data_IF_997811977009
#
_entry.id   IF_997811977009
#
_cell.length_a   1.000
_cell.length_b   1.000
_cell.length_c   1.000
_cell.angle_alpha   90.00
_cell.angle_beta   90.00
_cell.angle_gamma   90.00
#
_symmetry.space_group_name_H-M   'P 1'
#
loop_
_entity.id
_entity.type
_entity.pdbx_description
1 polymer ?
#
# COMPACT_ATOMS: atom_id res chain seq x y z
N UNK A 1 55.16 -68.89 -24.67
CA UNK A 1 56.07 -67.53 -24.41
C UNK A 1 54.79 -66.71 -23.90
N UNK A 2 54.77 -66.06 -22.60
CA UNK A 2 53.82 -65.31 -21.90
C UNK A 2 54.15 -64.01 -21.48
N UNK A 3 53.42 -62.95 -22.05
CA UNK A 3 54.06 -61.37 -21.71
C UNK A 3 52.98 -60.91 -20.85
N UNK A 4 53.20 -60.41 -19.76
CA UNK A 4 52.57 -59.84 -18.60
C UNK A 4 51.63 -58.32 -18.98
N UNK A 5 50.25 -58.42 -18.59
CA UNK A 5 49.42 -57.63 -18.28
C UNK A 5 49.41 -56.86 -17.60
N UNK A 6 49.63 -55.39 -17.99
CA UNK A 6 49.85 -54.18 -17.70
C UNK A 6 48.65 -53.45 -16.79
N UNK A 7 48.77 -53.63 -15.73
CA UNK A 7 47.86 -53.20 -14.99
C UNK A 7 47.33 -51.31 -14.78
N UNK A 8 46.58 -50.77 -15.37
CA UNK A 8 46.68 -49.68 -15.67
C UNK A 8 45.75 -49.14 -14.56
N UNK A 9 45.75 -48.30 -13.18
CA UNK A 9 45.60 -47.85 -12.43
C UNK A 9 44.00 -46.58 -12.85
N UNK A 10 43.54 -46.34 -11.91
CA UNK A 10 42.10 -45.74 -12.46
C UNK A 10 42.48 -44.20 -12.48
N UNK A 11 42.01 -43.19 -12.90
CA UNK A 11 42.49 -41.56 -12.63
C UNK A 11 41.80 -41.29 -10.96
N UNK A 12 42.92 -40.89 -10.25
CA UNK A 12 42.70 -39.87 -8.96
C UNK A 12 41.60 -38.88 -9.40
N UNK A 13 40.79 -39.04 -8.59
CA UNK A 13 39.24 -37.77 -8.30
C UNK A 13 40.20 -36.56 -7.93
N UNK A 14 39.87 -35.21 -8.35
CA UNK A 14 40.87 -34.25 -7.62
C UNK A 14 40.27 -33.90 -6.16
N UNK A 15 40.78 -33.80 -5.03
CA UNK A 15 40.26 -33.30 -3.88
C UNK A 15 39.86 -32.19 -3.92
N UNK A 16 38.13 -32.12 -3.54
CA UNK A 16 37.17 -31.14 -3.51
C UNK A 16 38.07 -30.28 -2.36
N UNK A 17 38.66 -29.04 -2.43
CA UNK A 17 39.03 -27.99 -1.83
C UNK A 17 37.93 -27.42 -0.91
N UNK A 18 37.62 -27.98 0.25
CA UNK A 18 36.51 -27.49 1.30
C UNK A 18 37.02 -26.07 1.70
N UNK A 19 36.35 -25.22 0.51
CA UNK A 19 36.67 -23.60 0.81
C UNK A 19 35.66 -23.41 1.99
N UNK A 20 36.60 -23.25 2.96
CA UNK A 20 35.82 -22.46 4.42
C UNK A 20 34.73 -21.40 3.94
N UNK A 21 33.53 -21.75 4.04
CA UNK A 21 32.87 -20.51 4.01
C UNK A 21 33.41 -19.77 5.46
N UNK A 22 33.79 -18.77 5.40
CA UNK A 22 34.02 -17.30 6.34
C UNK A 22 32.52 -16.93 6.26
N UNK A 23 32.21 -17.55 8.11
CA UNK A 23 30.66 -17.06 8.32
C UNK A 23 31.42 -15.87 8.76
N UNK A 24 30.80 -15.09 8.11
CA UNK A 24 30.89 -13.63 8.44
C UNK A 24 29.77 -13.25 9.37
N UNK A 25 30.76 -12.87 10.37
CA UNK A 25 29.63 -12.66 11.45
C UNK A 25 28.02 -11.79 11.39
N UNK A 26 26.98 -12.37 11.82
CA UNK A 26 26.00 -11.58 11.34
C UNK A 26 26.20 -10.19 11.87
N UNK A 27 25.72 -9.03 11.26
CA UNK A 27 25.92 -8.03 11.43
C UNK A 27 24.43 -7.75 12.57
N UNK A 28 24.91 -7.81 13.72
CA UNK A 28 23.26 -7.46 14.82
C UNK A 28 22.32 -6.39 13.94
N UNK A 29 21.22 -6.81 13.44
CA UNK A 29 20.33 -5.97 12.77
C UNK A 29 20.26 -4.31 13.71
N UNK A 30 20.51 -3.26 13.21
CA UNK A 30 20.33 -2.12 14.09
C UNK A 30 19.14 -2.31 14.73
N UNK A 31 19.68 -3.04 16.26
CA UNK A 31 18.56 -2.54 17.18
C UNK A 31 18.00 -0.79 17.90
N UNK A 32 18.34 -0.16 16.66
CA UNK A 32 17.68 1.14 17.09
C UNK A 32 16.26 1.37 16.54
N UNK A 33 15.59 0.92 18.08
CA UNK A 33 14.38 1.55 18.05
C UNK A 33 14.22 2.41 17.36
N UNK A 34 13.45 2.78 16.30
CA UNK A 34 13.31 4.48 15.32
C UNK A 34 12.31 4.89 15.90
N UNK A 35 12.07 6.15 17.15
CA UNK A 35 11.15 6.81 17.80
C UNK A 35 9.89 6.44 16.47
N UNK A 36 8.63 5.69 17.45
CA UNK A 36 7.48 5.76 16.66
C UNK A 36 6.75 7.06 16.77
N UNK A 37 6.32 8.07 15.59
CA UNK A 37 5.98 8.68 15.30
C UNK A 37 4.36 8.34 15.35
N UNK A 38 3.78 9.27 16.25
CA UNK A 38 2.30 9.04 16.50
C UNK A 38 1.44 9.08 15.15
N UNK A 39 0.65 8.32 15.04
CA UNK A 39 0.01 8.41 13.62
C UNK A 39 -0.89 9.09 13.85
N UNK A 40 -1.47 9.88 14.07
CA UNK A 40 -1.86 10.96 14.13
C UNK A 40 -1.09 12.41 13.41
N UNK A 41 -0.08 12.72 13.06
CA UNK A 41 1.03 13.43 12.80
C UNK A 41 0.95 14.04 11.35
N UNK A 42 0.27 12.96 10.31
CA UNK A 42 0.23 13.32 9.40
C UNK A 42 -1.00 14.23 9.10
N UNK A 43 -2.12 13.16 9.52
CA UNK A 43 -3.30 13.67 9.18
C UNK A 43 -3.81 15.16 10.19
N UNK A 44 -3.19 15.04 11.25
CA UNK A 44 -3.07 16.91 11.56
C UNK A 44 -2.28 18.13 10.96
N UNK A 45 -0.92 17.43 10.45
CA UNK A 45 -0.06 18.14 9.44
C UNK A 45 -0.69 18.35 8.66
N UNK A 46 -1.46 18.02 7.69
CA UNK A 46 -2.58 17.75 6.68
C UNK A 46 -3.71 19.28 6.91
N UNK A 47 -4.22 18.66 8.16
CA UNK A 47 -5.43 19.42 8.54
C UNK A 47 -4.91 20.72 8.85
N UNK A 48 -3.72 21.09 9.39
CA UNK A 48 -3.30 22.52 9.83
C UNK A 48 -2.55 22.89 8.42
N UNK A 49 -2.47 22.63 7.69
CA UNK A 49 -2.19 22.96 6.23
C UNK A 49 -3.13 23.23 5.54
N UNK A 50 -3.90 22.89 5.33
CA UNK A 50 -5.38 23.34 5.33
C UNK A 50 -5.91 24.79 5.80
N UNK A 51 -6.41 24.66 6.91
CA UNK A 51 -7.14 25.86 7.57
C UNK A 51 -6.16 26.73 8.06
N UNK A 52 -4.69 26.61 7.92
CA UNK A 52 -3.43 28.03 8.09
C UNK A 52 -3.99 28.69 6.46
N UNK A 53 -4.02 27.72 5.46
CA UNK A 53 -3.86 28.47 3.96
C UNK A 53 -5.45 28.84 3.79
N UNK A 54 -6.50 28.47 4.12
CA UNK A 54 -7.84 29.17 4.22
C UNK A 54 -7.58 30.70 5.18
N UNK A 55 -7.18 30.62 6.44
CA UNK A 55 -6.92 31.47 6.81
C UNK A 55 -5.87 32.89 6.22
N UNK A 56 -5.04 32.39 5.55
CA UNK A 56 -3.93 33.55 5.08
C UNK A 56 -5.54 33.85 3.76
N UNK A 57 -5.77 33.02 2.98
CA UNK A 57 -6.81 33.53 1.79
C UNK A 57 -7.84 34.88 2.87
N UNK A 58 -8.63 34.14 4.00
CA UNK A 58 -9.46 35.25 4.65
C UNK A 58 -8.90 36.52 4.95
N UNK A 59 -7.42 36.60 5.56
CA UNK A 59 -6.78 37.50 5.98
C UNK A 59 -6.41 38.79 4.61
N UNK A 60 -6.40 37.85 3.49
CA UNK A 60 -5.45 38.28 2.34
C UNK A 60 -6.32 38.91 1.46
N UNK A 61 -7.75 39.09 2.08
CA UNK A 61 -9.13 39.28 0.82
C UNK A 61 -9.04 40.86 0.51
N UNK A 62 -9.00 41.40 -0.47
CA UNK A 62 -8.68 42.50 -1.27
C UNK A 62 -10.02 43.35 -0.63
N UNK A 63 -10.26 44.98 0.16
CA UNK A 63 -10.92 45.17 0.07
C UNK A 63 -11.97 45.78 -1.69
N UNK A 64 -13.51 45.67 -1.26
CA UNK A 64 -14.50 45.93 -2.66
C UNK A 64 -14.56 44.17 -3.01
N UNK A 65 -13.28 42.97 -2.95
CA UNK A 65 -13.71 42.18 -4.02
C UNK A 65 -15.50 41.60 -3.15
N UNK A 66 -16.27 41.31 -4.82
CA UNK A 66 -17.66 40.80 -4.30
C UNK A 66 -17.29 39.09 -3.32
N UNK A 67 -18.49 39.09 -2.63
CA UNK A 67 -18.00 38.12 -1.74
C UNK A 67 -18.21 36.68 -2.64
N UNK A 68 -19.14 36.17 -3.48
CA UNK A 68 -19.37 35.84 -4.43
C UNK A 68 -18.11 34.94 -5.10
N UNK A 69 -17.29 36.12 -5.95
CA UNK A 69 -15.96 35.70 -6.50
C UNK A 69 -14.93 35.43 -5.44
N UNK A 70 -15.02 35.89 -4.10
CA UNK A 70 -13.75 35.82 -3.22
C UNK A 70 -13.79 34.37 -2.86
N UNK A 71 -15.67 34.03 -2.61
CA UNK A 71 -15.61 32.46 -2.20
C UNK A 71 -15.67 31.17 -3.17
N UNK A 72 -15.66 31.90 -4.74
CA UNK A 72 -15.24 31.15 -5.47
C UNK A 72 -13.52 30.90 -5.60
N UNK A 73 -12.64 31.85 -5.78
CA UNK A 73 -11.01 32.35 -5.81
C UNK A 73 -10.77 30.93 -4.58
N UNK A 74 -11.10 31.28 -3.48
CA UNK A 74 -11.00 30.82 -2.22
C UNK A 74 -11.40 29.68 -2.38
N UNK A 75 -12.15 29.15 -2.81
CA UNK A 75 -12.60 27.52 -2.98
C UNK A 75 -11.61 26.60 -4.07
N UNK A 76 -11.78 27.14 -5.37
CA UNK A 76 -10.45 27.04 -6.24
C UNK A 76 -9.04 26.75 -5.28
N UNK A 77 -8.34 28.00 -4.59
CA UNK A 77 -7.30 27.73 -4.63
C UNK A 77 -7.35 26.56 -3.03
N UNK A 78 -8.45 27.06 -1.89
CA UNK A 78 -8.06 25.32 -1.36
C UNK A 78 -8.10 23.81 -2.66
N UNK A 79 -9.11 23.74 -3.32
CA UNK A 79 -9.06 22.70 -3.84
C UNK A 79 -7.37 22.30 -4.65
N UNK A 80 -7.11 23.39 -5.08
CA UNK A 80 -5.36 23.10 -5.53
C UNK A 80 -4.83 22.97 -4.79
N UNK A 81 -4.42 23.10 -3.61
CA UNK A 81 -3.79 22.94 -2.13
C UNK A 81 -3.98 21.29 -2.01
N UNK A 82 -5.24 21.14 -1.33
CA UNK A 82 -5.62 19.63 -1.44
C UNK A 82 -5.09 18.32 -2.35
N UNK A 83 -5.01 19.01 -3.70
CA UNK A 83 -4.81 18.36 -4.57
C UNK A 83 -3.38 18.42 -5.06
N UNK A 84 -2.67 18.95 -4.66
CA UNK A 84 -1.23 19.20 -4.44
C UNK A 84 -0.55 18.76 -2.93
N UNK A 85 -1.58 18.29 -2.03
CA UNK A 85 -1.12 17.68 -1.34
C UNK A 85 -1.46 16.27 -1.51
N UNK A 86 -2.83 15.92 -2.14
CA UNK A 86 -2.49 14.31 -2.77
C UNK A 86 -1.75 14.24 -3.71
N UNK A 87 -0.82 14.96 -4.45
CA UNK A 87 0.06 14.51 -5.27
C UNK A 87 1.76 14.14 -4.04
N UNK A 88 1.95 14.80 -3.23
CA UNK A 88 2.98 14.29 -2.08
C UNK A 88 2.41 13.14 -1.41
N UNK A 89 1.27 13.10 -1.12
CA UNK A 89 0.92 11.64 -0.26
C UNK A 89 1.14 10.32 -1.52
N UNK A 90 0.90 10.49 -2.61
CA UNK A 90 1.27 9.35 -3.63
C UNK A 90 2.68 9.62 -3.95
N UNK A 91 3.53 10.38 -3.50
CA UNK A 91 5.19 10.01 -3.50
C UNK A 91 5.38 8.56 -2.87
N UNK A 92 5.09 8.19 -1.82
CA UNK A 92 5.00 7.12 -0.70
C UNK A 92 6.51 7.23 -0.30
N UNK A 93 7.18 8.30 0.02
CA UNK A 93 8.09 8.53 0.69
C UNK A 93 8.23 7.60 2.19
N UNK A 94 9.00 7.28 3.05
CA UNK A 94 9.20 6.32 3.81
C UNK A 94 8.81 7.29 4.98
N UNK A 95 9.18 8.53 4.88
CA UNK A 95 8.80 9.63 6.22
C UNK A 95 7.35 9.69 6.36
N UNK A 96 6.55 9.91 5.27
CA UNK A 96 5.27 10.68 4.73
C UNK A 96 4.37 8.62 5.54
N UNK A 97 4.99 7.94 4.92
CA UNK A 97 4.15 6.76 5.32
C UNK A 97 4.12 6.55 6.93
N UNK A 98 5.47 7.11 7.55
CA UNK A 98 5.52 6.86 9.27
C UNK A 98 4.86 8.21 9.75
N UNK A 99 4.84 9.06 9.03
CA UNK A 99 3.82 10.51 9.69
C UNK A 99 2.20 9.95 9.77
N UNK A 100 1.89 8.62 8.48
CA UNK A 100 0.22 8.25 8.75
C UNK A 100 0.04 7.35 9.42
N UNK A 101 1.73 6.08 9.58
CA UNK A 101 1.10 5.52 10.38
C UNK A 101 0.91 3.88 9.30
N UNK A 102 1.59 3.57 7.92
CA UNK A 102 1.46 2.95 7.05
C UNK A 102 0.99 3.36 5.40
N UNK A 103 1.27 2.66 4.47
CA UNK A 103 0.58 2.99 2.93
C UNK A 103 -0.27 2.70 2.90
N UNK A 104 -1.34 2.40 3.63
CA UNK A 104 -2.94 1.53 3.56
C UNK A 104 -3.25 3.36 4.12
N UNK A 105 -2.97 4.05 5.38
CA UNK A 105 -3.63 4.98 5.75
C UNK A 105 -3.15 6.08 4.60
N UNK A 106 -1.69 6.63 4.51
CA UNK A 106 -1.43 7.03 3.10
C UNK A 106 -2.36 7.52 1.69
N UNK A 107 -2.97 6.10 1.86
CA UNK A 107 -3.84 5.96 0.51
C UNK A 107 -5.40 6.01 0.85
N UNK A 108 -5.80 6.12 2.14
CA UNK A 108 -7.01 6.65 2.19
C UNK A 108 -7.10 8.30 2.50
N UNK A 109 -6.04 8.88 3.25
CA UNK A 109 -5.98 10.57 2.98
C UNK A 109 -5.47 10.95 1.96
N UNK A 110 -4.32 10.40 0.91
CA UNK A 110 -4.91 10.82 -0.85
C UNK A 110 -6.25 11.07 -1.20
N UNK A 111 -6.88 9.72 -0.68
CA UNK A 111 -8.27 9.81 -1.63
C UNK A 111 -8.69 10.90 -0.93
N UNK A 112 -9.21 11.04 0.74
CA UNK A 112 -10.00 12.22 1.00
C UNK A 112 -9.53 13.31 0.67
N UNK A 113 -8.05 13.74 0.46
CA UNK A 113 -7.47 14.76 0.00
C UNK A 113 -8.09 15.29 -1.52
N UNK A 114 -7.77 14.37 -2.56
CA UNK A 114 -8.16 14.24 -3.52
C UNK A 114 -10.53 14.47 -4.00
N UNK A 115 -10.88 13.96 -3.18
CA UNK A 115 -12.13 14.31 -2.82
C UNK A 115 -12.58 15.12 -3.08
N UNK A 116 -11.70 16.03 -1.63
CA UNK A 116 -12.29 16.97 -1.23
C UNK A 116 -12.05 18.21 -1.86
N UNK A 117 -10.87 18.45 -2.36
CA UNK A 117 -10.25 19.37 -3.72
C UNK A 117 -11.02 19.28 -4.62
N UNK A 118 -11.55 17.83 -5.27
CA UNK A 118 -12.47 17.63 -6.37
C UNK A 118 -13.67 18.51 -5.94
N UNK A 119 -14.85 18.49 -4.96
CA UNK A 119 -15.84 19.26 -4.26
C UNK A 119 -15.38 20.19 -4.37
N UNK A 120 -14.64 20.79 -4.00
CA UNK A 120 -14.40 22.07 -4.26
C UNK A 120 -14.30 23.21 -5.46
N UNK A 121 -14.14 22.14 -6.46
CA UNK A 121 -14.26 22.86 -7.47
C UNK A 121 -16.22 23.78 -8.11
N UNK A 122 -16.65 22.45 -7.60
CA UNK A 122 -18.13 23.17 -7.35
C UNK A 122 -18.69 24.48 -7.07
N UNK A 123 -17.91 24.66 -5.79
CA UNK A 123 -18.62 26.22 -5.36
C UNK A 123 -17.75 27.05 -6.24
N UNK A 124 -16.06 26.47 -6.27
CA UNK A 124 -15.23 27.76 -7.44
C UNK A 124 -15.94 27.97 -9.15
N UNK A 125 -16.28 26.50 -9.50
CA UNK A 125 -17.17 26.70 -10.96
C UNK A 125 -18.68 27.88 -10.74
N UNK A 126 -19.35 27.60 -9.58
CA UNK A 126 -20.72 27.85 -9.28
C UNK A 126 -20.80 29.51 -9.39
N UNK A 127 -19.55 29.49 -7.67
CA UNK A 127 -19.15 31.28 -8.28
C UNK A 127 -18.35 32.30 -8.80
N UNK A 128 -17.70 31.92 -9.74
CA UNK A 128 -16.68 32.88 -10.73
C UNK A 128 -17.64 32.65 -12.00
N UNK A 129 -18.50 31.71 -12.51
CA UNK A 129 -19.16 31.89 -13.51
C UNK A 129 -20.51 32.93 -13.35
N UNK A 130 -20.52 33.09 -11.66
CA UNK A 130 -22.27 34.04 -11.57
C UNK A 130 -21.51 35.41 -11.22
N UNK A 131 -20.24 35.98 -11.48
CA UNK A 131 -19.34 36.91 -10.90
C UNK A 131 -19.12 37.51 -12.56
N UNK A 132 -18.87 38.89 -12.46
CA UNK A 132 -17.95 39.59 -13.69
C UNK A 132 -16.79 39.24 -13.22
N UNK A 133 -15.87 39.04 -14.78
CA UNK A 133 -14.21 38.96 -14.38
C UNK A 133 -13.73 39.96 -15.40
N UNK A 134 -13.06 40.94 -14.14
CA UNK A 134 -11.98 42.58 -15.11
C UNK A 134 -11.07 41.81 -15.52
N UNK A 135 -10.75 40.25 -15.39
CA UNK A 135 -8.93 40.09 -15.93
C UNK A 135 -9.46 39.08 -17.23
N UNK A 136 -10.49 39.17 -17.68
CA UNK A 136 -11.01 37.99 -18.99
C UNK A 136 -9.99 37.48 -19.88
N UNK A 137 -9.01 36.74 -19.69
CA UNK A 137 -7.97 36.12 -20.74
C UNK A 137 -8.37 34.76 -21.18
N UNK A 138 -8.84 34.92 -22.62
CA UNK A 138 -8.74 33.33 -23.40
C UNK A 138 -8.02 32.08 -22.83
N UNK A 139 -6.98 32.53 -23.13
CA UNK A 139 -5.97 31.63 -22.41
C UNK A 139 -6.30 30.96 -21.02
N UNK A 140 -6.52 31.86 -19.98
CA UNK A 140 -6.82 31.57 -18.71
C UNK A 140 -8.31 30.87 -18.51
N UNK A 141 -8.70 31.24 -19.01
CA UNK A 141 -10.08 30.15 -19.14
C UNK A 141 -10.75 28.90 -19.84
N UNK A 142 -9.79 28.74 -20.99
CA UNK A 142 -8.68 27.61 -21.71
C UNK A 142 -8.33 26.31 -20.63
N UNK A 143 -7.34 27.22 -20.10
CA UNK A 143 -6.94 26.08 -19.13
C UNK A 143 -7.40 25.83 -17.80
N UNK A 144 -8.45 26.19 -17.42
CA UNK A 144 -9.38 26.42 -16.11
C UNK A 144 -10.18 25.04 -16.79
N UNK A 145 -10.94 25.23 -18.24
CA UNK A 145 -11.83 23.99 -18.98
C UNK A 145 -11.05 22.88 -19.50
N UNK A 146 -9.83 22.69 -19.22
CA UNK A 146 -8.84 21.93 -19.78
C UNK A 146 -8.50 21.24 -18.38
N UNK A 147 -8.33 21.74 -17.40
CA UNK A 147 -8.01 20.76 -15.70
C UNK A 147 -9.50 20.45 -15.70
N UNK A 148 -10.44 21.08 -15.88
CA UNK A 148 -11.50 20.87 -15.02
C UNK A 148 -12.10 19.86 -15.79
N UNK A 149 -11.92 19.67 -17.23
CA UNK A 149 -12.82 18.40 -18.45
C UNK A 149 -11.44 17.20 -17.40
N UNK A 150 -10.62 17.23 -18.05
CA UNK A 150 -9.44 16.64 -17.32
C UNK A 150 -9.69 15.41 -16.54
N UNK A 151 -9.81 16.43 -15.12
CA UNK A 151 -10.15 15.84 -13.73
C UNK A 151 -11.64 14.77 -13.58
N UNK A 152 -12.60 15.78 -14.03
CA UNK A 152 -13.72 15.32 -14.40
C UNK A 152 -14.11 14.15 -14.67
N UNK A 153 -13.34 13.81 -15.95
CA UNK A 153 -12.82 12.58 -16.69
C UNK A 153 -12.49 11.79 -16.39
N UNK A 154 -11.38 11.59 -15.42
CA UNK A 154 -10.96 10.78 -14.72
C UNK A 154 -12.01 9.96 -12.84
N UNK A 155 -11.99 11.03 -12.60
CA UNK A 155 -13.29 10.89 -11.42
C UNK A 155 -14.06 9.69 -12.07
N UNK A 156 -14.65 10.32 -13.42
CA UNK A 156 -16.02 9.75 -13.87
C UNK A 156 -15.36 8.41 -13.98
N UNK A 157 -14.37 8.06 -14.37
CA UNK A 157 -13.28 6.47 -15.09
C UNK A 157 -13.62 6.19 -13.63
N UNK A 158 -12.86 6.98 -12.56
CA UNK A 158 -12.78 6.19 -11.49
C UNK A 158 -13.90 5.30 -10.66
N UNK A 159 -14.87 6.11 -11.18
CA UNK A 159 -16.35 5.69 -10.62
C UNK A 159 -17.08 4.86 -11.43
N UNK A 160 -16.66 4.44 -12.56
CA UNK A 160 -17.48 3.71 -13.74
C UNK A 160 -17.16 2.22 -13.00
N UNK A 161 -16.58 1.22 -12.71
CA UNK A 161 -16.46 0.12 -11.84
C UNK A 161 -17.55 -0.15 -10.64
N UNK A 162 -17.85 1.21 -9.72
CA UNK A 162 -19.13 0.99 -9.20
C UNK A 162 -20.15 1.04 -9.79
N UNK A 163 -20.17 1.53 -10.77
CA UNK A 163 -21.82 2.04 -11.88
C UNK A 163 -21.90 1.04 -12.43
N UNK A 164 -20.63 -0.20 -12.50
CA UNK A 164 -21.31 -1.32 -13.50
C UNK A 164 -22.97 -2.41 -13.30
N UNK A 165 -23.34 -1.84 -12.14
CA UNK A 165 -24.64 -2.69 -11.57
C UNK A 165 -25.35 -1.88 -12.09
N UNK A 166 -25.44 -0.83 -12.38
CA UNK A 166 -26.40 -0.02 -13.36
C UNK A 166 -26.56 -0.07 -14.54
N UNK A 167 -27.52 -0.01 -15.26
CA UNK A 167 -27.95 0.12 -16.41
C UNK A 167 -27.44 1.18 -17.73
N UNK A 168 -26.44 1.61 -17.57
CA UNK A 168 -25.86 2.81 -18.70
C UNK A 168 -25.64 2.29 -19.82
N UNK A 169 -25.72 3.54 -20.55
CA UNK A 169 -25.08 3.17 -22.48
C UNK A 169 -23.89 2.98 -22.47
N UNK A 170 -24.06 2.44 -23.70
CA UNK A 170 -22.93 1.93 -24.49
C UNK A 170 -21.35 2.28 -23.73
N UNK A 171 -21.14 3.25 -24.36
CA UNK A 171 -19.79 4.08 -23.99
C UNK A 171 -19.45 4.03 -22.41
N UNK A 172 -20.29 4.10 -21.54
CA UNK A 172 -19.90 4.32 -20.62
C UNK A 172 -19.22 2.81 -19.40
N UNK A 173 -20.36 1.48 -19.89
CA UNK A 173 -20.22 -0.07 -20.19
C UNK A 173 -18.71 -0.08 -20.84
N UNK A 174 -18.24 0.35 -21.69
CA UNK A 174 -17.03 -0.03 -22.15
C UNK A 174 -16.00 1.02 -21.52
N UNK A 175 -16.02 1.90 -21.12
CA UNK A 175 -15.18 2.45 -19.68
C UNK A 175 -14.95 1.82 -18.64
N UNK A 176 -16.01 0.98 -18.00
CA UNK A 176 -16.10 0.23 -17.10
C UNK A 176 -15.65 -1.51 -17.00
N UNK A 177 -15.64 -1.53 -18.53
CA UNK A 177 -14.80 -2.94 -18.46
C UNK A 177 -12.87 -2.53 -18.82
N UNK A 178 -12.67 -1.35 -18.78
CA UNK A 178 -11.39 -1.34 -18.95
C UNK A 178 -10.12 -2.00 -17.69
N UNK A 179 -9.50 -2.53 -17.67
CA UNK A 179 -8.96 -2.95 -16.88
C UNK A 179 -8.75 -1.94 -15.76
N UNK A 180 -8.13 -2.09 -14.71
CA UNK A 180 -7.59 -1.65 -13.16
C UNK A 180 -6.34 -1.13 -12.99
N UNK A 181 -5.15 -1.43 -14.12
CA UNK A 181 -4.12 -1.20 -14.87
C UNK A 181 -4.23 0.12 -15.48
N UNK A 182 -5.14 -0.23 -17.09
CA UNK A 182 -5.55 1.31 -17.73
C UNK A 182 -5.88 2.46 -16.73
N UNK A 183 -6.76 1.84 -16.39
CA UNK A 183 -7.51 3.08 -15.17
C UNK A 183 -6.17 3.73 -14.15
N UNK A 184 -5.55 2.94 -13.49
CA UNK A 184 -4.11 3.16 -13.18
C UNK A 184 -3.06 4.43 -13.78
N UNK A 185 -2.73 3.85 -14.96
CA UNK A 185 -2.22 4.47 -15.91
C UNK A 185 -2.62 5.59 -15.94
N UNK A 186 -3.99 5.86 -16.88
CA UNK A 186 -4.54 7.17 -16.97
C UNK A 186 -4.90 8.30 -16.04
N UNK A 187 -4.97 7.44 -14.61
CA UNK A 187 -4.95 8.37 -13.45
C UNK A 187 -3.24 9.08 -13.02
N UNK A 188 -2.33 8.68 -13.53
CA UNK A 188 -1.17 9.27 -13.77
C UNK A 188 -1.19 10.73 -13.96
N UNK A 189 -1.72 10.64 -15.18
CA UNK A 189 -1.61 12.28 -15.91
C UNK A 189 -2.68 13.03 -14.59
N UNK A 190 -3.33 12.73 -14.10
CA UNK A 190 -3.92 13.46 -12.95
C UNK A 190 -3.10 15.10 -12.52
N UNK A 191 -2.13 14.48 -12.28
CA UNK A 191 -0.63 15.48 -11.84
C UNK A 191 -0.64 16.73 -13.09
N UNK A 192 -1.00 16.37 -14.39
CA UNK A 192 -0.80 17.51 -15.21
C UNK A 192 -1.46 18.47 -14.83
N UNK A 193 -2.76 17.85 -14.91
CA UNK A 193 -4.00 18.93 -15.14
C UNK A 193 -3.88 19.67 -13.54
N UNK A 194 -3.60 19.08 -12.73
CA UNK A 194 -3.02 19.37 -11.68
C UNK A 194 -2.14 21.08 -12.20
N UNK A 195 -1.29 20.60 -12.59
CA UNK A 195 -0.16 21.54 -12.80
C UNK A 195 -0.72 22.94 -14.03
N UNK A 196 -1.89 22.48 -15.09
CA UNK A 196 -2.56 22.89 -15.40
C UNK A 196 -3.73 23.96 -15.14
N UNK A 197 -3.86 23.64 -13.57
CA UNK A 197 -4.89 24.43 -12.83
C UNK A 197 -4.05 25.38 -12.09
N UNK A 198 -3.18 25.23 -11.55
CA UNK A 198 -2.13 26.26 -11.28
C UNK A 198 -1.54 27.35 -11.92
N UNK A 199 -1.57 26.78 -13.02
CA UNK A 199 -1.29 28.34 -14.45
C UNK A 199 -2.76 28.81 -14.60
N UNK A 200 -3.76 28.35 -14.69
CA UNK A 200 -4.97 28.81 -14.82
C UNK A 200 -4.88 29.87 -13.44
N UNK A 201 -5.19 29.43 -12.35
CA UNK A 201 -5.13 30.09 -11.24
C UNK A 201 -4.23 31.40 -11.48
N UNK A 202 -2.80 31.51 -11.63
CA UNK A 202 -1.40 32.18 -11.70
C UNK A 202 -1.99 33.39 -12.58
N UNK A 203 -2.93 33.02 -13.68
CA UNK A 203 -3.15 34.07 -14.53
C UNK A 203 -4.50 34.68 -14.62
N UNK A 204 -5.91 34.31 -13.81
CA UNK A 204 -6.62 34.86 -13.44
C UNK A 204 -7.49 35.21 -12.06
N UNK A 205 -6.40 34.41 -10.76
CA UNK A 205 -6.54 35.30 -9.71
C UNK A 205 -6.39 36.04 -9.16
N UNK A 206 -7.16 37.29 -9.26
CA UNK A 206 -7.11 38.46 -8.78
C UNK A 206 -6.46 38.94 -7.60
N UNK A 207 -6.86 38.10 -6.31
CA UNK A 207 -6.36 37.98 -4.98
C UNK A 207 -4.98 37.17 -4.77
N UNK A 208 -4.51 36.68 -6.13
CA UNK A 208 -2.97 36.26 -6.06
C UNK A 208 -2.29 37.53 -5.99
N UNK A 209 -2.61 38.72 -7.35
CA UNK A 209 -2.14 39.15 -7.17
C UNK A 209 -2.19 40.63 -6.35
N UNK A 210 -3.10 40.50 -6.00
CA UNK A 210 -3.36 41.97 -4.72
C UNK A 210 -2.39 41.20 -3.51
N UNK A 211 -2.08 40.18 -2.82
CA UNK A 211 -0.91 39.62 -2.06
C UNK A 211 0.32 39.29 -2.44
N UNK A 212 1.26 39.68 -1.77
CA UNK A 212 2.39 38.95 -2.04
C UNK A 212 2.34 38.12 -1.38
N UNK A 213 1.91 37.53 -0.14
CA UNK A 213 2.30 36.35 1.11
C UNK A 213 1.35 35.63 0.01
N UNK A 214 -0.13 35.61 -0.03
CA UNK A 214 -0.69 34.90 -0.94
C UNK A 214 0.05 33.75 -2.46
N UNK A 215 0.27 34.87 -3.44
CA UNK A 215 1.28 34.87 -4.55
C UNK A 215 3.03 33.88 -3.84
N UNK A 216 3.56 34.30 -2.84
CA UNK A 216 4.25 33.16 -2.33
C UNK A 216 3.78 32.06 -1.89
N UNK A 217 3.03 31.77 -0.86
CA UNK A 217 2.48 30.48 -0.07
C UNK A 217 1.59 29.74 -1.66
N UNK A 218 1.32 30.17 -2.37
CA UNK A 218 0.85 29.90 -4.03
C UNK A 218 2.11 28.80 -4.57
N UNK A 219 2.79 29.76 -4.98
CA UNK A 219 4.29 29.09 -5.61
C UNK A 219 4.62 28.06 -4.57
N UNK A 220 4.73 28.25 -3.44
CA UNK A 220 5.14 27.04 -2.51
C UNK A 220 4.34 25.47 -2.63
N UNK A 221 3.11 25.84 -2.82
CA UNK A 221 2.63 25.03 -3.04
C UNK A 221 2.52 24.31 -3.98
N UNK A 222 2.34 24.86 -5.36
CA UNK A 222 2.49 24.21 -6.45
C UNK A 222 3.45 24.07 -6.64
N UNK A 223 4.97 24.49 -6.08
CA UNK A 223 6.74 23.70 -6.62
C UNK A 223 6.72 22.45 -5.75
N UNK A 224 5.91 22.07 -4.55
CA UNK A 224 5.84 21.26 -3.70
C UNK A 224 4.87 20.17 -4.26
N UNK A 225 3.94 20.39 -4.61
CA UNK A 225 2.81 19.55 -5.40
C UNK A 225 4.01 19.16 -7.19
N UNK A 226 3.52 19.80 -7.75
CA UNK A 226 4.19 19.58 -8.58
C UNK A 226 5.78 18.95 -8.89
N UNK A 227 6.58 18.96 -8.22
CA UNK A 227 7.74 18.33 -7.63
C UNK A 227 7.44 17.57 -7.17
N UNK A 228 6.90 16.80 -6.42
CA UNK A 228 6.24 15.83 -5.94
C UNK A 228 5.82 14.88 -6.84
N UNK A 229 4.91 15.46 -7.71
CA UNK A 229 4.30 14.64 -9.54
C UNK A 229 5.28 14.34 -10.23
N UNK A 230 6.30 15.39 -10.21
CA UNK A 230 7.52 14.80 -11.28
C UNK A 230 8.40 13.77 -10.78
N UNK A 231 8.97 14.08 -9.45
CA UNK A 231 9.45 13.12 -8.61
C UNK A 231 8.59 11.68 -8.50
N UNK A 232 7.47 11.30 -8.34
CA UNK A 232 7.12 9.84 -8.58
C UNK A 232 7.28 9.75 -10.10
N UNK A 233 6.82 10.34 -11.04
CA UNK A 233 6.93 9.82 -12.46
C UNK A 233 7.85 9.57 -13.05
N UNK A 234 8.94 10.20 -12.58
CA UNK A 234 10.50 10.69 -13.05
C UNK A 234 11.47 10.09 -12.57
N UNK A 235 11.52 10.20 -11.17
CA UNK A 235 12.83 9.94 -10.26
C UNK A 235 12.71 9.08 -9.42
N UNK A 236 11.62 8.52 -9.01
CA UNK A 236 11.43 7.34 -7.94
C UNK A 236 11.65 6.38 -8.12
N UNK A 237 11.94 5.63 -9.61
CA UNK A 237 12.06 4.26 -10.45
C UNK A 237 13.82 4.10 -10.34
N UNK A 238 14.79 5.54 -9.77
CA UNK A 238 15.66 5.71 -9.65
C UNK A 238 16.04 5.64 -7.76
N UNK A 239 15.01 5.99 -7.01
CA UNK A 239 15.62 5.70 -5.48
C UNK A 239 14.87 4.61 -5.05
N UNK A 240 13.75 4.04 -5.72
CA UNK A 240 13.09 2.67 -5.16
C UNK A 240 14.28 1.68 -5.57
N UNK A 241 15.01 1.31 -4.51
CA UNK A 241 16.02 -0.20 -4.94
C UNK A 241 15.35 -1.47 -5.72
N UNK A 242 15.20 -1.58 -6.84
CA UNK A 242 14.73 -2.87 -7.45
C UNK A 242 15.72 -3.75 -7.59
N UNK A 243 15.47 -5.11 -7.03
CA UNK A 243 16.50 -6.03 -7.03
C UNK A 243 15.82 -7.18 -7.85
N UNK A 244 17.11 -7.58 -8.31
CA UNK A 244 17.35 -8.92 -9.35
C UNK A 244 16.84 -10.65 -8.88
N UNK A 245 15.95 -11.16 -9.06
CA UNK A 245 15.49 -12.12 -8.21
C UNK A 245 15.14 -13.64 -9.28
N UNK A 246 15.38 -14.47 -9.46
CA UNK A 246 15.01 -15.55 -9.82
C UNK A 246 13.96 -16.94 -9.34
N UNK A 247 13.01 -17.28 -9.96
CA UNK A 247 11.93 -17.89 -9.30
C UNK A 247 13.00 -19.33 -9.44
N UNK A 248 13.07 -19.52 -7.68
CA UNK A 248 13.63 -20.65 -7.45
C UNK A 248 13.38 -22.12 -7.22
N UNK A 249 11.97 -21.93 -6.47
CA UNK A 249 10.64 -22.57 -6.31
C UNK A 249 9.40 -22.49 -6.75
N UNK A 250 8.77 -23.12 -7.06
CA UNK A 250 7.23 -23.32 -6.92
C UNK A 250 6.34 -24.31 -6.08
N UNK A 251 6.10 -24.08 -4.82
CA UNK A 251 5.43 -25.29 -4.19
C UNK A 251 4.30 -24.59 -4.01
N UNK A 252 3.25 -25.89 -4.61
CA UNK A 252 1.56 -25.97 -4.58
C UNK A 252 1.12 -26.24 -3.22
N UNK A 253 1.18 -25.32 -2.04
CA UNK A 253 -0.26 -25.59 -1.40
C UNK A 253 -1.02 -26.05 -1.43
N UNK A 254 -2.17 -25.56 -1.90
CA UNK A 254 -3.42 -26.21 -2.51
C UNK A 254 -3.26 -25.98 -3.96
N UNK A 255 -5.26 -26.22 -4.54
CA UNK A 255 -5.24 -26.09 -5.67
C UNK A 255 -5.09 -24.46 -6.57
N UNK A 256 -5.41 -23.63 -5.49
CA UNK A 256 -4.99 -22.33 -5.63
C UNK A 256 -4.03 -21.52 -4.92
N UNK A 257 -3.69 -22.06 -5.02
CA UNK A 257 -2.51 -21.08 -3.86
C UNK A 257 -0.90 -21.64 -3.94
N UNK A 258 0.46 -21.03 -4.08
CA UNK A 258 1.09 -21.52 -4.46
C UNK A 258 1.85 -20.64 -3.48
N UNK A 259 3.04 -21.16 -2.72
CA UNK A 259 4.46 -20.83 -2.28
C UNK A 259 5.51 -20.36 -2.99
N UNK A 260 5.90 -19.20 -3.73
CA UNK A 260 6.99 -19.08 -4.65
C UNK A 260 8.24 -18.33 -3.73
N UNK A 261 9.23 -19.47 -3.68
CA UNK A 261 10.77 -19.13 -3.36
C UNK A 261 11.51 -18.48 -4.11
N UNK A 262 12.12 -17.48 -4.28
CA UNK A 262 12.73 -16.47 -4.86
C UNK A 262 14.46 -16.42 -4.31
N UNK A 263 15.53 -16.38 -5.27
CA UNK A 263 16.67 -16.62 -5.26
C UNK A 263 17.42 -15.25 -5.63
N UNK A 264 17.94 -14.36 -4.84
CA UNK A 264 18.78 -13.05 -5.01
C UNK A 264 19.73 -13.62 -5.85
N UNK A 265 19.71 -12.90 -7.23
CA UNK A 265 21.00 -12.68 -8.46
C UNK A 265 21.96 -12.63 -7.75
N UNK A 266 21.81 -11.04 -6.65
CA UNK A 266 22.95 -10.56 -5.89
C UNK A 266 22.97 -10.91 -4.49
N UNK A 267 22.87 -9.49 -3.82
CA UNK A 267 22.51 -9.77 -2.35
C UNK A 267 21.13 -9.68 -1.52
N UNK A 268 20.61 -10.39 -1.10
CA UNK A 268 19.29 -10.15 -0.73
C UNK A 268 19.22 -9.04 0.40
N UNK A 269 17.94 -8.20 0.15
CA UNK A 269 17.82 -7.33 0.82
C UNK A 269 17.24 -7.50 2.23
N UNK A 270 17.70 -6.66 3.31
CA UNK A 270 16.90 -7.05 4.77
C UNK A 270 15.74 -6.70 5.02
N UNK A 271 14.70 -7.32 5.91
CA UNK A 271 13.42 -6.84 5.86
C UNK A 271 12.58 -7.51 7.28
N UNK A 272 11.74 -6.56 7.78
CA UNK A 272 10.80 -7.14 9.13
C UNK A 272 10.42 -7.87 8.83
N UNK A 273 9.95 -8.64 9.82
CA UNK A 273 8.50 -9.89 9.96
C UNK A 273 7.21 -9.02 9.51
N UNK A 274 6.43 -9.73 8.95
CA UNK A 274 5.22 -8.53 8.44
C UNK A 274 5.38 -7.59 7.09
N UNK A 275 6.21 -7.34 7.01
CA UNK A 275 6.28 -6.52 5.54
C UNK A 275 6.37 -7.43 4.15
N UNK A 276 6.31 -6.59 3.35
CA UNK A 276 5.51 -6.95 1.63
C UNK A 276 6.53 -6.34 1.17
N UNK A 277 6.30 -6.70 -0.15
CA UNK A 277 7.33 -6.38 -1.65
C UNK A 277 6.34 -6.10 -2.72
N UNK A 278 7.38 -5.30 -3.66
CA UNK A 278 6.07 -5.28 -4.99
C UNK A 278 7.11 -6.26 -5.81
N UNK A 279 6.23 -7.10 -6.47
CA UNK A 279 6.76 -8.36 -6.96
C UNK A 279 6.11 -8.28 -8.95
N UNK A 280 7.43 -8.02 -9.65
CA UNK A 280 7.15 -8.57 -11.29
C UNK A 280 7.74 -9.11 -11.14
N UNK A 281 6.85 -10.72 -12.38
CA UNK A 281 7.73 -11.88 -12.86
C UNK A 281 7.88 -11.30 -14.65
N UNK A 282 8.83 -11.93 -15.02
CA UNK A 282 8.97 -12.12 -16.66
C UNK A 282 8.24 -13.20 -17.41
N UNK A 283 8.34 -12.95 -18.79
CA UNK A 283 7.21 -14.13 -19.35
C UNK A 283 6.38 -14.07 -18.96
N UNK A 284 5.18 -14.25 -19.25
CA UNK A 284 3.66 -15.13 -19.49
C UNK A 284 3.09 -13.86 -18.33
N UNK A 285 3.73 -13.18 -18.05
CA UNK A 285 2.93 -11.81 -16.72
C UNK A 285 3.38 -11.00 -16.97
N UNK A 286 4.53 -10.62 -17.92
CA UNK A 286 4.48 -9.21 -18.61
C UNK A 286 4.87 -8.02 -17.73
N UNK A 287 5.77 -8.24 -16.58
CA UNK A 287 6.38 -7.42 -15.84
C UNK A 287 5.19 -6.54 -14.89
N UNK A 288 4.20 -6.71 -14.90
CA UNK A 288 3.35 -6.26 -13.61
C UNK A 288 3.41 -5.97 -12.49
N UNK A 289 3.69 -5.17 -11.80
CA UNK A 289 3.75 -4.88 -10.41
C UNK A 289 2.62 -5.46 -9.99
N UNK A 290 2.81 -6.40 -8.50
CA UNK A 290 1.86 -6.44 -7.75
C UNK A 290 2.17 -6.43 -6.00
N UNK A 291 1.66 -5.78 -5.21
CA UNK A 291 2.41 -6.02 -3.92
C UNK A 291 2.15 -7.76 -3.21
N UNK A 292 2.44 -8.42 -2.91
CA UNK A 292 2.79 -9.64 -1.80
C UNK A 292 3.22 -9.79 -0.58
N UNK A 293 2.71 -9.89 0.42
CA UNK A 293 3.53 -9.95 1.71
C UNK A 293 4.46 -11.01 1.84
N UNK A 294 5.42 -10.68 2.65
CA UNK A 294 6.74 -11.60 2.62
C UNK A 294 6.14 -12.84 3.74
N UNK A 295 6.08 -14.24 3.19
CA UNK A 295 5.79 -15.30 4.17
C UNK A 295 7.14 -15.95 4.86
N UNK A 296 8.16 -15.93 4.21
CA UNK A 296 9.94 -16.31 4.48
C UNK A 296 10.37 -15.28 6.07
N UNK A 297 10.91 -15.98 6.62
CA UNK A 297 11.35 -15.09 7.58
C UNK A 297 12.74 -14.60 7.19
N UNK A 298 13.64 -13.69 7.98
CA UNK A 298 14.50 -12.78 7.41
C UNK A 298 15.91 -13.58 7.53
N UNK A 299 15.79 -14.49 8.26
CA UNK A 299 16.53 -15.87 8.63
C UNK A 299 16.86 -16.68 7.51
N UNK A 300 15.88 -16.73 6.35
CA UNK A 300 15.37 -17.97 5.60
C UNK A 300 16.67 -17.77 4.80
N UNK A 301 16.96 -18.64 3.96
CA UNK A 301 18.12 -18.24 2.89
C UNK A 301 17.49 -17.76 1.60
N UNK A 302 15.98 -17.97 1.59
CA UNK A 302 15.53 -17.31 0.55
C UNK A 302 14.04 -16.58 0.60
N UNK A 303 13.85 -15.49 -0.24
CA UNK A 303 12.49 -14.92 -0.10
C UNK A 303 11.26 -15.55 -0.48
N UNK A 304 10.36 -15.80 0.30
CA UNK A 304 8.77 -16.27 0.17
C UNK A 304 8.09 -15.47 0.18
N UNK A 305 7.52 -15.93 -1.16
CA UNK A 305 5.84 -15.09 -1.04
C UNK A 305 4.70 -16.24 -1.34
N UNK A 306 3.66 -15.90 -0.85
CA UNK A 306 2.31 -16.91 -1.23
C UNK A 306 1.49 -16.19 -1.88
N UNK A 307 1.12 -16.98 -2.82
CA UNK A 307 0.03 -16.17 -3.89
C UNK A 307 -1.29 -17.13 -4.53
N UNK A 308 -2.59 -16.40 -3.52
CA UNK A 308 -3.81 -17.19 -3.99
C UNK A 308 -4.01 -17.08 -5.65
N UNK A 309 -4.98 -17.34 -6.18
CA UNK A 309 -5.48 -17.54 -7.62
C UNK A 309 -7.08 -16.64 -6.99
N UNK A 310 -7.10 -15.41 -7.22
CA UNK A 310 -8.32 -14.47 -6.83
C UNK A 310 -8.54 -13.31 -7.83
N UNK A 311 -7.78 -13.28 -9.04
CA UNK A 311 -8.15 -12.74 -10.45
C UNK A 311 -7.52 -13.18 -11.22
N UNK A 312 -7.57 -12.69 -12.66
CA UNK A 312 -6.93 -12.56 -13.83
C UNK A 312 -5.26 -13.01 -13.96
N UNK A 313 -4.62 -11.94 -12.96
CA UNK A 313 -3.10 -11.91 -13.29
C UNK A 313 -2.87 -12.62 -12.33
N UNK A 314 -3.46 -13.53 -10.91
CA UNK A 314 -2.91 -14.19 -9.50
C UNK A 314 -2.98 -16.04 -10.59
N UNK A 315 -4.39 -15.72 -11.35
CA UNK A 315 -4.65 -16.75 -11.79
C UNK A 315 -3.68 -17.17 -12.69
N UNK A 316 -3.37 -16.43 -13.59
CA UNK A 316 -2.52 -16.61 -14.65
C UNK A 316 -0.98 -17.31 -13.92
N UNK A 317 -0.54 -16.10 -12.90
CA UNK A 317 0.73 -16.33 -12.56
C UNK A 317 0.71 -18.30 -11.64
N UNK A 318 -0.10 -18.28 -11.24
CA UNK A 318 -0.19 -19.82 -10.07
C UNK A 318 0.39 -21.00 -11.17
N UNK A 319 -0.33 -21.01 -12.30
CA UNK A 319 -0.62 -21.68 -13.41
C UNK A 319 0.84 -21.83 -14.48
N UNK A 320 1.48 -20.30 -14.86
CA UNK A 320 2.72 -20.48 -15.51
C UNK A 320 3.89 -20.16 -14.93
N UNK A 321 3.86 -20.01 -13.59
CA UNK A 321 5.39 -19.56 -12.64
C UNK A 321 5.74 -21.18 -12.95
N UNK A 322 7.20 -20.94 -13.10
CA UNK A 322 8.06 -22.25 -12.80
C UNK A 322 9.66 -21.56 -12.56
N UNK A 323 10.31 -22.34 -12.12
CA UNK A 323 11.79 -22.29 -11.57
C UNK A 323 12.34 -21.60 -12.55
N UNK A 324 13.30 -20.63 -12.74
CA UNK A 324 13.98 -20.17 -13.75
C UNK A 324 13.49 -18.78 -14.34
N UNK A 325 12.42 -18.42 -13.61
CA UNK A 325 11.38 -17.17 -14.38
C UNK A 325 12.31 -16.24 -13.46
N UNK A 326 12.59 -15.00 -14.54
CA UNK A 326 13.39 -13.53 -13.98
C UNK A 326 12.24 -12.83 -13.16
N UNK A 327 12.54 -12.56 -11.66
CA UNK A 327 11.71 -11.65 -11.22
C UNK A 327 12.61 -10.78 -10.77
N UNK A 328 11.53 -9.53 -10.26
CA UNK A 328 12.67 -7.80 -9.84
C UNK A 328 11.56 -7.49 -8.73
N UNK A 329 12.48 -7.23 -7.50
CA UNK A 329 11.56 -7.08 -5.85
C UNK A 329 11.72 -5.74 -5.78
N UNK A 330 10.86 -4.78 -5.72
CA UNK A 330 10.79 -3.29 -5.18
C UNK A 330 9.97 -3.55 -3.75
N UNK A 331 11.34 -3.21 -2.28
CA UNK A 331 10.83 -2.83 -0.82
C UNK A 331 12.38 -3.46 -0.46
N UNK A 332 11.95 -3.43 0.88
CA UNK A 332 10.36 -3.81 1.45
C UNK A 332 9.82 -2.45 2.08
N UNK A 333 8.11 -2.83 1.87
CA UNK A 333 7.29 -2.28 2.26
C UNK A 333 6.63 -2.45 3.98
N UNK A 334 6.02 -1.68 4.07
CA UNK A 334 4.76 -1.82 5.28
C UNK A 334 5.35 -2.00 6.66
N UNK A 335 4.55 -1.39 7.96
CA UNK A 335 4.48 -1.28 9.09
C UNK A 335 4.13 -2.12 9.87
N UNK A 336 3.44 -3.86 9.46
CA UNK A 336 2.68 -4.47 10.00
C UNK A 336 3.50 -5.32 11.01
N UNK A 337 3.40 -5.24 11.96
CA UNK A 337 4.73 -5.43 12.77
C UNK A 337 4.09 -5.50 14.69
N UNK A 338 4.44 -6.82 14.84
CA UNK A 338 3.63 -7.09 16.33
C UNK A 338 4.50 -7.01 17.20
N UNK A 339 5.42 -6.80 17.15
CA UNK A 339 6.57 -6.26 18.20
C UNK A 339 6.31 -4.87 18.56
N UNK A 340 5.48 -3.98 17.80
CA UNK A 340 4.71 -2.54 18.22
C UNK A 340 3.66 -2.57 19.36
N UNK A 341 3.11 -3.64 19.47
CA UNK A 341 1.88 -4.04 20.36
C UNK A 341 2.50 -4.17 22.28
N UNK A 342 1.60 -4.72 22.43
CA UNK A 342 1.56 -4.65 23.98
C UNK A 342 2.00 -6.27 23.95
N UNK A 343 1.85 -6.94 25.32
CA UNK A 343 2.43 -8.12 25.49
C UNK A 343 0.73 -9.25 25.07
N UNK A 344 -0.11 -8.84 25.50
CA UNK A 344 -1.74 -9.66 25.11
C UNK A 344 -2.00 -9.16 23.45
N UNK A 345 -2.37 -10.01 22.61
CA UNK A 345 -1.91 -9.66 21.26
C UNK A 345 -3.14 -10.46 20.91
N UNK A 346 -3.93 -10.19 20.11
CA UNK A 346 -4.88 -11.06 18.80
C UNK A 346 -4.31 -10.80 17.64
N UNK A 347 -4.03 -12.11 16.90
CA UNK A 347 -3.85 -12.08 15.38
C UNK A 347 -5.18 -12.90 14.77
N UNK A 348 -5.77 -12.34 13.79
CA UNK A 348 -6.47 -12.23 12.45
C UNK A 348 -6.06 -12.71 11.15
N UNK A 349 -6.15 -13.67 10.31
CA UNK A 349 -5.99 -14.10 9.79
C UNK A 349 -7.21 -14.72 8.84
N UNK A 350 -7.19 -13.64 7.40
CA UNK A 350 -8.91 -14.44 6.59
C UNK A 350 -7.65 -14.56 5.23
N UNK A 351 -7.83 -16.29 5.13
CA UNK A 351 -7.99 -16.85 3.35
C UNK A 351 -6.40 -16.68 3.47
N UNK A 352 -5.72 -15.83 2.44
CA UNK A 352 -4.52 -15.48 1.98
C UNK A 352 -3.92 -14.60 2.85
N UNK A 353 -4.76 -13.63 3.59
CA UNK A 353 -3.84 -12.73 4.59
C UNK A 353 -3.11 -14.21 5.98
N UNK A 354 -2.93 -14.98 5.61
CA UNK A 354 -2.09 -15.88 6.37
C UNK A 354 -0.43 -15.38 6.84
N UNK A 355 -0.19 -15.05 5.11
CA UNK A 355 1.19 -14.70 4.89
C UNK A 355 1.88 -13.77 5.52
N UNK A 356 1.84 -12.50 6.24
CA UNK A 356 2.20 -12.14 6.99
C UNK A 356 2.59 -12.48 8.82
N UNK A 357 1.00 -13.43 8.89
CA UNK A 357 1.67 -14.06 10.44
C UNK A 357 2.67 -15.08 10.04
N UNK A 358 2.65 -15.80 8.43
CA UNK A 358 4.05 -16.55 8.60
C UNK A 358 5.15 -16.20 8.70
N UNK A 359 4.98 -15.07 7.98
CA UNK A 359 6.65 -14.73 8.14
C UNK A 359 6.88 -14.08 9.49
N UNK A 360 5.73 -13.85 10.57
CA UNK A 360 6.30 -13.87 12.02
C UNK A 360 6.11 -15.21 12.85
N UNK A 361 5.79 -16.01 12.51
CA UNK A 361 5.65 -17.20 12.85
C UNK A 361 6.98 -17.96 12.90
N UNK A 362 7.56 -18.04 11.79
CA UNK A 362 8.79 -18.25 11.23
C UNK A 362 10.12 -17.38 12.01
N UNK A 363 9.72 -16.25 12.55
CA UNK A 363 10.95 -15.49 12.93
C UNK A 363 10.90 -15.41 14.73
N UNK A 364 9.88 -16.43 15.10
CA UNK A 364 9.48 -16.52 16.52
C UNK A 364 11.35 -17.24 16.95
N UNK A 365 11.58 -16.79 18.08
CA UNK A 365 12.54 -17.20 18.90
C UNK A 365 12.08 -17.40 20.16
N UNK A 366 13.32 -18.04 20.85
CA UNK A 366 12.68 -18.35 22.51
C UNK A 366 12.16 -17.28 23.62
N UNK A 367 13.14 -15.98 22.78
CA UNK A 367 12.67 -15.06 23.75
C UNK A 367 10.96 -14.29 23.31
N UNK A 368 10.18 -15.04 22.58
CA UNK A 368 8.89 -14.60 22.44
C UNK A 368 8.50 -14.55 23.80
N UNK A 369 7.50 -13.28 23.92
CA UNK A 369 6.94 -13.04 25.07
C UNK A 369 5.56 -12.43 25.62
N UNK A 370 4.88 -12.50 23.95
CA UNK A 370 3.53 -12.40 23.69
C UNK A 370 2.54 -13.62 24.25
N UNK A 371 1.39 -13.00 24.84
CA UNK A 371 0.51 -14.19 25.35
C UNK A 371 -0.86 -13.47 23.89
N UNK A 372 -0.54 -14.38 22.45
CA UNK A 372 -1.59 -14.61 21.59
C UNK A 372 -2.64 -15.30 21.48
N UNK A 373 -3.69 -14.90 20.58
CA UNK A 373 -5.12 -15.76 20.29
C UNK A 373 -4.91 -15.69 18.90
N UNK A 374 -4.50 -16.54 17.99
CA UNK A 374 -4.26 -16.74 16.58
C UNK A 374 -5.18 -16.85 16.11
N UNK A 375 -6.29 -16.57 15.44
CA UNK A 375 -7.17 -16.81 14.37
C UNK A 375 -7.16 -16.75 12.76
N UNK A 376 -7.20 -17.86 12.58
CA UNK A 376 -7.47 -18.31 10.77
C UNK A 376 -8.60 -18.67 10.59
N UNK A 377 -9.40 -17.70 9.72
CA UNK A 377 -10.79 -17.90 8.75
C UNK A 377 -10.30 -18.07 8.00
N UNK A 378 -10.89 -19.59 6.99
CA UNK A 378 -10.95 -20.08 5.89
C UNK A 378 -12.70 -20.61 5.68
N UNK A 379 -13.15 -21.23 4.39
CA UNK A 379 -14.13 -21.30 4.52
C UNK A 379 -14.26 -22.96 4.65
N UNK A 380 -13.31 -23.60 4.02
CA UNK A 380 -13.40 -24.91 4.22
C UNK A 380 -11.64 -25.96 4.78
N UNK A 381 -11.79 -26.76 4.95
CA UNK A 381 -10.18 -27.10 6.00
C UNK A 381 -8.94 -27.05 4.47
N UNK A 382 -9.30 -27.31 3.54
CA UNK A 382 -8.27 -27.62 2.32
C UNK A 382 -7.47 -25.94 1.67
N UNK A 383 -8.74 -24.89 2.40
CA UNK A 383 -8.15 -23.34 2.31
C UNK A 383 -7.22 -23.40 3.40
N UNK A 384 -7.23 -23.71 4.24
CA UNK A 384 -5.89 -23.47 5.34
C UNK A 384 -4.49 -23.92 5.27
N UNK A 385 -3.94 -23.08 4.09
CA UNK A 385 -2.56 -23.17 3.80
C UNK A 385 -1.80 -23.27 5.21
N UNK A 386 -1.05 -23.46 5.45
CA UNK A 386 0.18 -23.79 6.20
C UNK A 386 -0.52 -24.09 7.60
N UNK A 387 -1.51 -24.91 8.15
CA UNK A 387 -2.09 -25.41 9.07
C UNK A 387 -1.03 -26.51 10.02
N UNK A 388 -0.58 -27.24 9.53
CA UNK A 388 0.77 -27.89 10.06
C UNK A 388 1.69 -27.19 10.45
N UNK A 389 2.05 -26.02 9.76
CA UNK A 389 3.25 -25.09 10.45
C UNK A 389 2.95 -24.27 11.40
N UNK A 390 1.82 -23.71 11.23
CA UNK A 390 1.32 -23.09 12.44
C UNK A 390 0.71 -23.60 13.59
N UNK A 391 -0.19 -25.28 13.74
CA UNK A 391 -0.10 -26.44 14.71
C UNK A 391 1.73 -26.09 15.22
N UNK A 392 2.33 -26.41 14.53
CA UNK A 392 4.24 -26.51 14.80
C UNK A 392 4.31 -25.33 15.68
N UNK A 393 4.18 -24.22 15.26
CA UNK A 393 4.81 -23.53 15.38
C UNK A 393 3.81 -22.94 17.28
N UNK A 394 2.78 -23.26 17.72
CA UNK A 394 1.77 -23.74 18.59
C UNK A 394 2.63 -24.38 19.53
N UNK A 395 2.62 -25.81 18.99
CA UNK A 395 3.94 -26.71 20.06
C UNK A 395 4.93 -25.90 20.48
N UNK A 396 5.52 -25.14 19.97
CA UNK A 396 6.98 -24.68 20.85
C UNK A 396 6.62 -23.38 20.79
N UNK A 397 5.67 -22.57 20.95
CA UNK A 397 5.12 -21.59 21.70
C UNK A 397 4.21 -21.19 22.31
N UNK A 398 3.77 -22.15 23.62
CA UNK A 398 2.65 -22.36 24.03
C UNK A 398 1.82 -21.12 24.82
N UNK A 399 2.89 -20.14 24.64
CA UNK A 399 1.75 -18.61 24.44
C UNK A 399 0.93 -18.25 23.45
N UNK A 400 1.08 -19.15 22.57
CA UNK A 400 0.01 -18.63 20.99
C UNK A 400 -0.95 -19.84 21.31
N UNK A 401 -2.38 -19.25 20.88
CA UNK A 401 -3.44 -20.18 21.00
C UNK A 401 -3.42 -20.38 19.37
N UNK A 402 -4.22 -21.17 18.55
CA UNK A 402 -4.52 -21.10 17.16
C UNK A 402 -6.11 -21.58 17.21
N UNK A 403 -6.93 -20.85 16.80
CA UNK A 403 -8.24 -21.09 16.25
C UNK A 403 -8.58 -21.42 14.63
N UNK A 404 -8.98 -22.05 14.20
CA UNK A 404 -9.11 -22.22 13.12
C UNK A 404 -10.36 -22.69 13.30
N UNK A 405 -11.16 -21.72 11.99
CA UNK A 405 -12.28 -21.21 11.68
C UNK A 405 -13.00 -21.59 10.51
N UNK A 406 -14.03 -22.45 10.05
CA UNK A 406 -14.12 -22.96 8.37
C UNK A 406 -15.78 -22.27 8.43
N UNK A 407 -15.89 -21.10 7.52
CA UNK A 407 -17.00 -20.39 7.43
C UNK A 407 -18.21 -21.11 6.93
N UNK A 408 -17.87 -22.45 5.86
CA UNK A 408 -19.00 -23.14 5.71
C UNK A 408 -19.34 -24.10 6.50
N UNK A 409 -19.47 -24.45 7.78
CA UNK A 409 -19.59 -25.13 8.67
C UNK A 409 -19.98 -24.44 9.96
N UNK A 410 -19.29 -23.32 9.98
CA UNK A 410 -18.85 -22.38 11.28
C UNK A 410 -19.98 -21.18 11.20
N UNK A 411 -20.07 -20.26 12.11
CA UNK A 411 -20.32 -18.79 11.87
C UNK A 411 -19.44 -18.22 11.80
N UNK A 412 -19.51 -16.79 10.80
CA UNK A 412 -18.42 -16.18 10.67
C UNK A 412 -17.84 -15.51 11.98
N UNK A 413 -16.46 -15.46 12.12
CA UNK A 413 -15.90 -14.98 12.76
C UNK A 413 -16.25 -13.32 13.40
N UNK A 414 -16.53 -13.44 14.69
CA UNK A 414 -17.33 -12.18 15.18
C UNK A 414 -16.32 -11.39 16.02
N UNK A 415 -16.43 -9.68 16.71
CA UNK A 415 -15.31 -9.02 17.13
C UNK A 415 -15.66 -9.10 18.93
N UNK A 416 -16.77 -9.96 19.24
CA UNK A 416 -17.12 -11.17 20.45
C UNK A 416 -16.46 -12.47 20.99
N UNK A 417 -16.44 -12.86 19.21
CA UNK A 417 -15.41 -14.23 19.41
C UNK A 417 -14.16 -14.22 19.86
N UNK A 418 -13.32 -13.61 19.13
CA UNK A 418 -11.95 -12.58 19.46
C UNK A 418 -11.73 -12.32 20.67
N UNK A 419 -12.62 -11.71 21.32
CA UNK A 419 -12.18 -10.59 22.65
C UNK A 419 -12.55 -11.61 23.59
N UNK A 420 -13.19 -12.64 23.97
CA UNK A 420 -13.53 -13.86 24.75
C UNK A 420 -12.27 -14.84 24.46
N UNK A 421 -11.13 -15.12 23.48
CA UNK A 421 -10.16 -15.56 23.93
C UNK A 421 -9.11 -14.76 24.58
N UNK A 422 -9.23 -13.61 24.95
CA UNK A 422 -8.39 -12.90 25.54
C UNK A 422 -8.41 -12.47 27.06
N UNK A 423 -7.54 -12.74 27.74
CA UNK A 423 -8.57 -12.40 29.11
C UNK A 423 -8.25 -10.67 29.32
N UNK A 424 -7.50 -10.02 29.14
CA UNK A 424 -7.25 -8.43 28.44
C UNK A 424 -8.78 -7.98 27.45
N UNK A 425 -9.50 -8.72 27.02
CA UNK A 425 -10.40 -8.32 26.37
C UNK A 425 -10.53 -7.37 25.16
N UNK A 426 -10.58 -6.46 25.76
CA UNK A 426 -10.68 -4.85 25.02
C UNK A 426 -9.21 -3.91 25.09
N UNK A 427 -8.46 -3.97 26.15
CA UNK A 427 -6.84 -3.70 26.32
C UNK A 427 -6.33 -4.46 25.12
N UNK A 428 -6.23 -5.63 25.02
CA UNK A 428 -5.66 -6.58 24.02
C UNK A 428 -5.40 -5.77 22.37
N UNK A 429 -3.73 -5.49 21.78
CA UNK A 429 -3.85 -5.24 20.71
C UNK A 429 -3.88 -6.75 19.40
N UNK A 430 -4.99 -6.06 18.42
CA UNK A 430 -5.18 -6.59 17.31
C UNK A 430 -4.71 -6.49 15.82
N UNK A 431 -4.21 -7.44 15.59
CA UNK A 431 -3.61 -7.72 14.43
C UNK A 431 -4.28 -8.53 13.24
N UNK A 432 -4.69 -7.64 12.50
CA UNK A 432 -6.06 -8.47 11.22
C UNK A 432 -5.40 -7.95 10.00
N UNK A 433 -5.31 -9.44 9.13
CA UNK A 433 -4.86 -9.28 7.38
C UNK A 433 -6.12 -10.40 6.80
N UNK A 434 -6.52 -9.48 5.78
CA UNK A 434 -7.75 -10.41 5.05
C UNK A 434 -8.58 -9.76 4.04
N UNK A 435 -9.36 -10.40 3.74
CA UNK A 435 -10.35 -9.85 2.64
C UNK A 435 -10.81 -8.44 3.83
N UNK A 436 -11.20 -7.31 2.44
CA UNK A 436 -11.57 -6.04 2.83
C UNK A 436 -13.14 -5.80 3.56
N UNK A 437 -14.01 -6.37 3.22
CA UNK A 437 -15.27 -6.79 4.09
C UNK A 437 -15.05 -7.36 5.71
N UNK A 438 -14.46 -8.47 5.59
CA UNK A 438 -13.87 -9.00 7.15
C UNK A 438 -13.55 -7.75 8.00
N UNK A 439 -12.41 -7.16 6.87
CA UNK A 439 -11.57 -6.45 8.39
C UNK A 439 -12.53 -5.32 8.68
N UNK A 440 -13.33 -4.91 7.80
CA UNK A 440 -14.39 -3.54 8.25
C UNK A 440 -15.18 -4.03 8.75
N UNK A 441 -15.93 -5.06 9.20
CA UNK A 441 -16.64 -5.20 10.13
C UNK A 441 -16.18 -6.10 11.40
N UNK A 442 -14.49 -6.72 11.30
CA UNK A 442 -14.36 -6.90 12.59
C UNK A 442 -13.72 -5.66 13.21
N UNK A 443 -13.36 -4.42 12.19
CA UNK A 443 -12.78 -3.44 13.17
C UNK A 443 -14.31 -2.54 13.67
N UNK A 444 -15.06 -2.54 12.76
CA UNK A 444 -15.79 -1.73 13.47
C UNK A 444 -16.33 -2.62 14.57
N UNK A 445 -16.81 -3.78 14.94
CA UNK A 445 -17.14 -4.71 16.28
C UNK A 445 -16.16 -4.29 17.29
N UNK A 446 -15.06 -4.73 16.90
CA UNK A 446 -13.75 -4.26 18.07
C UNK A 446 -14.24 -3.20 18.46
N UNK A 447 -13.79 -1.55 17.75
CA UNK A 447 -14.54 -0.33 18.36
C UNK A 447 -15.59 -0.36 19.40
N UNK A 448 -16.86 -0.68 18.94
CA UNK A 448 -17.76 -1.00 19.52
C UNK A 448 -17.84 -1.99 20.76
N UNK A 449 -16.66 -2.75 20.87
CA UNK A 449 -16.79 -3.30 22.31
C UNK A 449 -15.44 -2.45 23.03
N UNK A 450 -15.08 -1.58 23.27
CA UNK A 450 -14.43 -0.66 23.54
C UNK A 450 -12.69 -0.60 23.20
N UNK A 451 -12.38 -1.52 22.34
CA UNK A 451 -10.99 -1.82 21.86
C UNK A 451 -10.31 -0.42 21.18
N UNK A 452 -9.08 0.05 21.93
CA UNK A 452 -8.89 1.35 21.31
C UNK A 452 -8.32 1.59 19.57
N UNK A 453 -9.01 2.35 19.18
CA UNK A 453 -8.54 2.78 17.91
C UNK A 453 -6.91 1.74 17.62
N UNK A 454 -5.99 2.81 18.31
CA UNK A 454 -4.57 3.00 18.01
C UNK A 454 -4.06 1.26 18.21
N UNK A 455 -4.77 0.17 19.07
CA UNK A 455 -4.48 -1.13 19.22
C UNK A 455 -5.00 -1.85 17.85
N UNK A 456 -5.96 -1.98 17.17
CA UNK A 456 -6.33 -1.82 16.00
C UNK A 456 -5.66 -1.80 14.59
N UNK A 457 -5.00 -2.84 13.97
CA UNK A 457 -3.86 -2.82 12.98
C UNK A 457 -4.48 -3.50 12.20
N UNK A 458 -4.63 -3.75 11.14
CA UNK A 458 -4.65 -4.36 9.95
C UNK A 458 -4.27 -4.01 8.21
N UNK A 459 -3.46 -5.46 7.22
CA UNK A 459 -3.76 -4.93 6.14
C UNK A 459 -4.78 -5.45 5.26
N UNK A 460 -5.02 -4.69 4.25
CA UNK A 460 -6.32 -5.18 3.51
C UNK A 460 -5.46 -5.70 2.26
N UNK A 461 -5.73 -6.68 2.03
CA UNK A 461 -5.13 -7.69 0.30
C UNK A 461 -6.59 -6.97 -0.50
N UNK A 462 -6.34 -6.14 -0.88
CA UNK A 462 -7.72 -5.50 -2.13
C UNK A 462 -7.24 -5.17 -3.34
N UNK A 463 -6.57 -5.38 -4.37
CA UNK A 463 -6.08 -4.94 -5.23
C UNK A 463 -7.62 -5.44 -6.17
N UNK A 464 -8.18 -3.97 -5.72
CA UNK A 464 -9.07 -3.90 -7.34
C UNK A 464 -8.47 -2.70 -8.12
#
# INVERSE_FOLDING_TARGET
MTGPRSSAAPPRRPAASAARADVVPGGAAPSGERPLWPTWIGPVALITIAVGYLALWIAARPSGEPTGRFVGELSGAEAVLLMCCSLVLATLLPFIERAFGGLDRVAVWHRRAATVGFLLLLPHVAFITSSPDPYETTLGHALGDIALAGLLLLVLWALAPRLRAARWPGPIRALARASHERWLSAHRITGLFVAVALVHAAIVAPTLRASTVLRVAFIVVGVIGVGAYAYRELLARFFVPIHDYTVGSVRRLNERTVAIALDAVRTPFAFTPGQFVVLAFGGPSAWQRHPFSISSAPSDPRLEVTVKASGDYTGRLVEALRPGIPAKVAGPFGGFDYRRGGPEQIWIAGGIGVTPFMSWLRSLDDAFDRDVAFFYSVREPGEAVYRDEIEAAVERHRSIRAHFVYTDTEPRLTAQDVLRAVPGGAAAWVYMSGPPPMMKALAHGLRRSGVPPGHVRWEEFGGR
#
